data_IF_954674850437
#
_entry.id   IF_954674850437
#
_cell.length_a   1.000
_cell.length_b   1.000
_cell.length_c   1.000
_cell.angle_alpha   90.00
_cell.angle_beta   90.00
_cell.angle_gamma   90.00
#
_symmetry.space_group_name_H-M   'P 1'
#
loop_
_entity.id
_entity.type
_entity.pdbx_description
1 polymer ?
#
# COMPACT_ATOMS: atom_id res chain seq x y z
N UNK A 1 -8.87 -3.47 -3.38
CA UNK A 1 -8.27 -2.20 -2.74
C UNK A 1 -7.35 -2.47 -2.16
N UNK A 2 -6.28 -1.98 -1.48
CA UNK A 2 -5.23 -2.20 -0.87
C UNK A 2 -5.55 -2.09 0.55
N UNK A 3 -6.03 -0.05 0.31
CA UNK A 3 -7.25 0.89 1.59
C UNK A 3 -8.01 0.06 2.65
N UNK A 4 -8.82 -1.61 1.72
CA UNK A 4 -9.74 -2.01 2.36
C UNK A 4 -8.97 -3.44 3.59
N UNK A 5 -8.38 -3.91 2.59
CA UNK A 5 -7.13 -4.60 3.35
C UNK A 5 -6.73 -4.09 4.46
N UNK A 6 -5.82 -3.03 4.56
CA UNK A 6 -5.57 -2.30 5.45
C UNK A 6 -6.53 -1.99 7.17
N UNK A 7 -7.68 -1.28 6.44
CA UNK A 7 -8.51 -1.15 7.60
C UNK A 7 -8.95 -2.65 8.41
N UNK A 8 -8.80 -3.78 7.45
CA UNK A 8 -9.71 -4.84 7.87
C UNK A 8 -8.53 -5.38 9.07
N UNK A 9 -7.21 -5.64 8.52
CA UNK A 9 -6.10 -5.86 9.27
C UNK A 9 -5.97 -5.16 10.45
N UNK A 10 -5.71 -3.86 10.09
CA UNK A 10 -5.89 -3.02 11.55
C UNK A 10 -6.91 -3.16 12.69
N UNK A 11 -8.30 -3.80 12.16
CA UNK A 11 -9.16 -3.78 13.03
C UNK A 11 -8.82 -6.02 13.95
N UNK A 12 -8.27 -6.21 13.36
CA UNK A 12 -7.76 -7.48 13.76
C UNK A 12 -6.60 -7.60 14.43
N UNK A 13 -6.01 -6.25 14.59
CA UNK A 13 -4.58 -5.84 15.52
C UNK A 13 -3.77 -7.18 14.65
N UNK A 14 -3.48 -7.05 13.14
CA UNK A 14 -2.35 -7.58 12.41
C UNK A 14 -1.54 -6.90 12.09
N UNK A 15 -1.72 -5.55 11.63
CA UNK A 15 -0.62 -4.46 11.40
C UNK A 15 -1.51 -3.04 12.42
N UNK A 16 -0.48 -2.03 12.50
CA UNK A 16 -0.63 -0.49 12.95
C UNK A 16 -0.25 0.26 11.68
N UNK A 17 -1.38 0.69 11.06
CA UNK A 17 -0.75 2.22 10.90
C UNK A 17 -0.13 3.17 11.31
N UNK A 18 1.15 3.14 10.95
CA UNK A 18 2.53 4.24 11.89
C UNK A 18 2.87 5.12 10.63
N UNK A 19 2.04 5.87 9.61
CA UNK A 19 2.33 6.58 8.45
C UNK A 19 2.45 7.76 9.23
N UNK A 20 1.17 7.84 9.54
CA UNK A 20 1.26 9.62 10.73
C UNK A 20 2.24 9.85 11.70
N UNK A 21 2.43 8.63 12.56
CA UNK A 21 3.47 9.22 13.21
C UNK A 21 5.06 9.47 12.79
N UNK A 22 5.15 8.82 11.55
CA UNK A 22 6.04 8.90 11.01
C UNK A 22 6.31 10.31 10.28
N UNK A 23 4.97 10.95 10.22
CA UNK A 23 4.95 12.79 10.14
C UNK A 23 4.15 12.76 8.76
N UNK A 24 3.39 11.50 8.05
CA UNK A 24 2.77 11.53 6.48
C UNK A 24 1.92 12.26 7.04
N UNK A 25 1.59 12.63 5.98
CA UNK A 25 0.32 13.97 5.56
C UNK A 25 -0.93 13.14 5.31
N UNK A 26 -2.12 13.86 5.51
CA UNK A 26 -3.50 12.85 4.80
C UNK A 26 -3.60 13.11 3.51
N UNK A 27 -3.80 12.02 2.87
CA UNK A 27 -4.74 11.31 1.59
C UNK A 27 -6.01 11.15 1.45
N UNK A 28 -6.54 11.84 0.70
CA UNK A 28 -7.71 11.25 0.36
C UNK A 28 -7.74 10.87 -0.99
N UNK A 29 -8.50 8.84 -0.70
CA UNK A 29 -8.82 8.36 -2.08
C UNK A 29 -10.05 8.73 -2.98
N UNK A 30 -9.62 8.64 -4.13
CA UNK A 30 -11.23 8.90 -5.15
C UNK A 30 -11.53 7.47 -5.77
N UNK A 31 -11.16 7.03 -4.78
CA UNK A 31 -11.71 5.42 -5.97
C UNK A 31 -13.23 5.49 -6.59
N UNK A 32 -12.65 4.63 -7.60
CA UNK A 32 -14.04 3.79 -8.72
C UNK A 32 -13.45 3.58 -9.59
N UNK A 33 -12.26 3.15 -9.76
CA UNK A 33 -11.56 2.56 -10.78
C UNK A 33 -12.19 0.56 -11.23
N UNK A 34 -12.43 -0.16 -10.03
CA UNK A 34 -12.87 -1.57 -10.19
C UNK A 34 -13.93 -1.30 -10.94
N UNK A 35 -15.10 -0.43 -9.98
CA UNK A 35 -16.40 -0.40 -10.92
C UNK A 35 -16.53 0.16 -12.35
N UNK A 36 -15.81 0.85 -12.57
CA UNK A 36 -15.62 1.62 -14.24
C UNK A 36 -15.13 0.84 -15.02
N UNK A 37 -14.30 0.10 -14.37
CA UNK A 37 -13.33 -1.13 -15.28
C UNK A 37 -13.37 -2.18 -15.07
N UNK A 38 -14.85 -3.19 -14.91
CA UNK A 38 -14.55 -4.45 -14.71
C UNK A 38 -13.87 -5.22 -15.44
N UNK A 39 -13.59 -4.59 -16.80
CA UNK A 39 -13.55 -6.13 -17.91
C UNK A 39 -11.73 -6.03 -17.27
N UNK A 40 -11.33 -4.88 -16.89
CA UNK A 40 -9.76 -5.44 -15.92
C UNK A 40 -9.47 -5.97 -14.90
N UNK A 41 -10.91 -6.99 -14.70
CA UNK A 41 -10.62 -7.75 -13.25
C UNK A 41 -11.84 -9.03 -13.95
N UNK A 42 -10.92 -10.17 -14.08
CA UNK A 42 -11.36 -11.43 -14.44
C UNK A 42 -12.76 -12.24 -13.98
N UNK A 43 -12.68 -11.65 -12.38
CA UNK A 43 -14.00 -12.11 -11.22
C UNK A 43 -15.03 -10.79 -12.04
N UNK A 44 -14.83 -9.34 -11.93
CA UNK A 44 -16.13 -8.56 -12.34
C UNK A 44 -16.61 -8.82 -14.08
N UNK A 45 -15.61 -9.20 -14.37
CA UNK A 45 -15.72 -9.55 -16.65
C UNK A 45 -17.02 -10.84 -16.29
N UNK A 46 -16.79 -12.10 -15.64
CA UNK A 46 -17.65 -13.14 -15.58
C UNK A 46 -18.94 -12.59 -14.47
N UNK A 47 -18.72 -11.50 -13.50
CA UNK A 47 -19.71 -11.97 -12.73
C UNK A 47 -19.84 -10.35 -12.42
N UNK A 48 -20.92 -9.77 -13.13
CA UNK A 48 -21.26 -8.73 -13.34
C UNK A 48 -21.96 -7.78 -12.28
N UNK A 49 -22.67 -8.60 -11.16
CA UNK A 49 -23.45 -8.81 -10.26
C UNK A 49 -23.13 -8.38 -8.89
N UNK A 50 -21.48 -8.10 -9.03
CA UNK A 50 -20.25 -7.93 -7.95
C UNK A 50 -19.89 -6.03 -8.67
N UNK A 51 -20.31 -5.51 -9.22
CA UNK A 51 -19.96 -4.62 -9.72
C UNK A 51 -21.10 -3.87 -8.91
N UNK A 52 -22.14 -3.35 -8.37
CA UNK A 52 -22.47 -2.66 -7.24
C UNK A 52 -22.34 -3.34 -6.06
N UNK A 53 -21.47 -4.05 -5.49
CA UNK A 53 -20.82 -4.61 -4.79
C UNK A 53 -19.78 -3.65 -4.44
N UNK A 54 -18.95 -4.41 -5.44
CA UNK A 54 -17.79 -2.96 -5.21
C UNK A 54 -17.84 -1.27 -5.39
N UNK A 55 -18.61 -1.00 -5.76
CA UNK A 55 -19.36 0.40 -5.86
C UNK A 55 -19.45 1.21 -4.78
N UNK A 56 -20.08 0.14 -3.60
CA UNK A 56 -20.44 0.75 -2.81
C UNK A 56 -19.18 0.09 -1.75
N UNK A 57 -18.30 -0.83 -1.68
CA UNK A 57 -16.78 -0.68 -0.89
C UNK A 57 -16.19 0.60 -1.27
N UNK A 58 -16.01 1.01 -3.06
CA UNK A 58 -15.49 2.32 -2.95
C UNK A 58 -15.75 3.63 -2.10
N UNK A 59 -17.19 3.68 -2.16
CA UNK A 59 -17.56 4.58 -1.25
C UNK A 59 -17.60 4.66 0.08
N UNK A 60 -17.35 3.59 0.86
CA UNK A 60 -17.29 3.35 2.09
C UNK A 60 -15.43 3.60 2.98
N UNK A 61 -14.76 3.29 1.91
CA UNK A 61 -13.26 3.14 1.69
C UNK A 61 -12.60 4.93 1.89
N UNK A 62 -13.77 5.31 0.62
CA UNK A 62 -13.72 6.92 0.65
C UNK A 62 -14.04 7.53 1.84
N UNK A 63 -14.78 7.29 3.01
CA UNK A 63 -15.49 8.20 3.81
C UNK A 63 -14.05 7.88 5.07
N UNK A 64 -13.00 6.86 4.74
CA UNK A 64 -12.24 6.66 5.79
C UNK A 64 -10.84 7.58 5.80
N UNK A 65 -10.30 7.57 6.88
CA UNK A 65 -9.10 8.94 6.76
C UNK A 65 -7.79 7.82 6.57
N UNK A 66 -6.81 8.35 5.56
CA UNK A 66 -5.65 7.38 5.76
C UNK A 66 -4.56 8.72 5.01
N UNK A 67 -3.31 8.43 5.44
CA UNK A 67 -2.21 9.10 5.70
C UNK A 67 -1.01 8.19 4.72
N UNK A 68 -0.43 9.20 3.82
CA UNK A 68 1.29 8.90 3.11
C UNK A 68 1.98 9.64 3.66
N UNK A 69 2.91 8.91 2.86
CA UNK A 69 4.80 9.78 3.02
C UNK A 69 4.56 10.26 1.33
N UNK A 70 4.97 11.28 1.12
CA UNK A 70 5.30 11.92 -0.03
C UNK A 70 6.30 11.28 -0.50
N UNK A 71 6.92 11.00 -2.07
CA UNK A 71 8.04 10.36 -2.42
C UNK A 71 9.21 11.06 -2.23
N UNK A 72 9.09 12.10 -2.14
CA UNK A 72 9.90 13.36 -2.17
C UNK A 72 10.20 13.94 -0.96
N UNK A 73 9.55 13.23 0.07
CA UNK A 73 9.65 13.73 1.74
C UNK A 73 10.26 12.47 2.53
N UNK A 74 10.43 11.29 1.23
CA UNK A 74 10.86 9.84 2.32
C UNK A 74 11.94 9.95 2.76
N UNK A 75 13.09 10.56 2.13
CA UNK A 75 14.12 10.94 2.42
C UNK A 75 14.66 10.90 4.00
N UNK A 76 13.85 11.98 4.30
CA UNK A 76 13.49 12.06 5.84
C UNK A 76 13.37 11.41 6.75
N UNK A 77 12.46 10.60 6.39
CA UNK A 77 11.58 9.93 7.13
C UNK A 77 12.13 8.40 7.21
N UNK A 78 12.78 8.09 6.07
CA UNK A 78 13.56 6.29 6.53
C UNK A 78 13.85 6.01 6.87
N UNK A 79 14.94 6.56 8.52
CA UNK A 79 15.35 6.15 9.76
C UNK A 79 14.50 5.44 10.43
N UNK A 80 12.94 5.82 10.29
CA UNK A 80 11.44 5.39 11.13
C UNK A 80 10.85 4.61 10.01
N UNK A 81 11.49 4.24 9.47
CA UNK A 81 10.97 3.13 8.69
C UNK A 81 11.86 1.70 9.15
N UNK A 82 10.59 0.40 10.02
CA UNK A 82 11.48 -0.38 10.47
C UNK A 82 11.95 -1.55 9.30
N UNK A 83 12.88 -2.60 9.18
CA UNK A 83 13.07 -3.52 9.22
C UNK A 83 11.78 -4.68 9.16
N UNK A 84 11.15 -4.94 8.07
CA UNK A 84 9.46 -5.83 7.81
C UNK A 84 8.62 -5.08 7.96
N UNK A 85 8.71 -4.18 8.75
CA UNK A 85 7.18 -3.01 7.79
C UNK A 85 6.90 -2.90 6.47
N UNK A 86 5.29 -3.07 5.98
CA UNK A 86 4.75 -3.05 4.83
C UNK A 86 4.94 -2.23 4.34
N UNK A 87 5.30 -2.16 3.37
CA UNK A 87 5.23 -0.46 2.39
C UNK A 87 4.06 -0.92 0.98
N UNK A 88 2.68 -0.21 1.38
CA UNK A 88 1.88 0.26 0.45
C UNK A 88 2.46 1.23 -0.76
N UNK A 89 2.71 1.06 -1.39
CA UNK A 89 3.03 2.81 -2.59
C UNK A 89 1.86 2.77 -3.01
N UNK A 90 1.60 4.20 -2.70
CA UNK A 90 0.22 5.06 -3.26
C UNK A 90 0.65 5.10 -4.78
N UNK A 91 -0.45 5.73 -5.40
CA UNK A 91 -0.12 5.58 -7.11
C UNK A 91 -0.94 6.99 -7.50
N UNK A 92 -0.21 7.78 -8.73
CA UNK A 92 -1.40 8.77 -9.21
C UNK A 92 -2.30 8.61 -10.25
N UNK A 93 -2.39 7.07 -10.73
CA UNK A 93 -3.49 6.50 -11.50
C UNK A 93 -4.89 6.77 -10.97
N UNK A 94 -5.52 7.82 -11.54
CA UNK A 94 -6.94 7.90 -11.23
C UNK A 94 -8.28 6.66 -10.95
N UNK A 95 -8.47 6.58 -9.80
CA UNK A 95 -9.44 5.76 -8.86
C UNK A 95 -8.82 4.71 -8.41
N UNK A 96 -7.82 4.66 -7.99
CA UNK A 96 -7.21 3.66 -7.79
C UNK A 96 -5.83 4.06 -6.03
N UNK A 97 -5.78 3.34 -5.53
CA UNK A 97 -5.38 3.62 -4.32
C UNK A 97 -3.85 3.31 -3.77
N UNK A 98 -3.52 2.18 -4.01
CA UNK A 98 -1.92 1.19 -4.16
C UNK A 98 -1.72 0.89 -5.92
N UNK A 99 -0.20 1.26 -6.24
CA UNK A 99 -0.14 0.55 -6.94
C UNK A 99 0.71 -0.57 -7.04
N UNK A 100 1.55 -0.32 -5.72
CA UNK A 100 2.08 -1.97 -5.49
C UNK A 100 2.74 -1.99 -4.06
N UNK A 101 2.93 -3.23 -3.28
CA UNK A 101 3.66 -3.62 -2.10
C UNK A 101 4.99 -4.15 -1.70
N UNK A 102 4.84 -3.88 -0.93
CA UNK A 102 6.64 -5.12 -0.51
C UNK A 102 7.13 -4.55 0.90
N UNK A 103 7.96 -5.09 1.35
CA UNK A 103 8.25 -5.06 2.46
C UNK A 103 9.68 -4.46 2.71
N UNK A 104 9.92 -3.49 3.92
CA UNK A 104 10.95 -3.29 4.02
C UNK A 104 12.11 -4.04 4.28
N UNK A 105 13.13 -3.68 3.72
CA UNK A 105 14.62 -4.43 4.53
C UNK A 105 15.67 -3.16 4.44
N UNK A 106 16.14 -3.03 5.65
CA UNK A 106 16.97 -2.54 5.81
C UNK A 106 18.45 -2.98 5.54
N UNK A 107 19.23 -2.94 4.75
CA UNK A 107 20.50 -3.57 4.01
C UNK A 107 21.60 -2.67 4.26
N UNK A 108 22.73 -3.43 4.15
CA UNK A 108 24.66 -3.18 4.99
C UNK A 108 24.73 -1.40 4.81
N UNK A 109 23.90 -0.83 3.59
CA UNK A 109 24.48 0.69 3.58
C UNK A 109 23.17 1.40 4.37
N UNK A 110 22.80 0.88 5.38
CA UNK A 110 21.70 1.90 6.09
C UNK A 110 20.65 2.34 5.55
N UNK A 111 20.43 1.92 4.23
CA UNK A 111 19.04 2.30 3.78
C UNK A 111 18.23 1.34 3.86
N UNK A 112 16.63 1.53 3.10
CA UNK A 112 15.78 1.03 3.11
C UNK A 112 15.73 0.30 1.59
N UNK A 113 15.57 -0.92 1.44
CA UNK A 113 15.20 -2.00 0.12
C UNK A 113 13.83 -2.24 -0.10
N UNK A 114 13.21 -2.83 -1.11
CA UNK A 114 11.76 -3.47 -1.28
C UNK A 114 11.97 -4.70 -1.29
N UNK A 115 11.95 -5.72 -0.85
CA UNK A 115 11.45 -7.16 -1.21
C UNK A 115 9.76 -7.23 -1.42
N UNK A 116 10.01 -7.40 -2.96
CA UNK A 116 8.60 -7.55 -3.47
C UNK A 116 8.59 -8.58 -4.75
N UNK A 117 7.96 -8.61 -5.22
CA UNK A 117 7.03 -9.45 -6.76
C UNK A 117 7.39 -8.16 -7.48
N UNK A 118 7.94 -8.36 -8.97
CA UNK A 118 7.34 -6.35 -9.71
C UNK A 118 6.71 -6.28 -10.29
N UNK A 119 6.55 -8.31 -10.90
CA UNK A 119 5.51 -8.61 -11.96
C UNK A 119 5.11 -9.79 -12.04
N UNK A 120 4.20 -10.28 -12.50
CA UNK A 120 3.97 -11.36 -12.78
C UNK A 120 5.07 -12.23 -13.76
N UNK A 121 5.49 -13.65 -13.55
CA UNK A 121 6.20 -14.28 -13.71
C UNK A 121 7.84 -13.60 -13.35
N UNK A 122 8.02 -12.85 -12.51
CA UNK A 122 9.12 -12.62 -11.62
C UNK A 122 9.26 -13.14 -10.45
N UNK A 123 10.68 -13.59 -10.40
CA UNK A 123 10.46 -14.20 -8.43
C UNK A 123 10.64 -12.74 -7.54
N UNK A 124 10.57 -13.30 -6.73
CA UNK A 124 10.60 -12.41 -5.70
C UNK A 124 12.27 -11.98 -5.38
N UNK A 125 12.72 -10.40 -5.08
CA UNK A 125 13.65 -10.28 -4.79
C UNK A 125 13.63 -9.26 -3.68
N UNK A 126 14.91 -8.41 -3.50
CA UNK A 126 14.77 -7.03 -3.10
C UNK A 126 15.62 -6.48 -3.74
N UNK A 127 15.34 -5.19 -3.56
CA UNK A 127 15.69 -4.19 -4.78
C UNK A 127 17.18 -3.95 -4.68
N UNK A 128 18.00 -3.96 -5.74
CA UNK A 128 19.17 -3.48 -5.77
C UNK A 128 19.26 -1.50 -5.37
N UNK A 129 18.12 -0.95 -5.83
CA UNK A 129 17.69 0.43 -6.04
C UNK A 129 17.07 0.68 -4.46
N UNK A 130 17.79 1.74 -3.35
CA UNK A 130 16.98 1.76 -2.35
C UNK A 130 15.42 2.57 -2.51
N UNK A 131 14.80 2.00 -1.31
CA UNK A 131 13.01 2.28 -1.53
C UNK A 131 13.34 3.92 -2.26
N UNK A 132 13.61 4.99 -1.92
CA UNK A 132 13.35 6.33 -1.94
C UNK A 132 14.02 6.68 -3.79
N UNK A 133 14.69 5.76 -4.27
CA UNK A 133 15.37 5.71 -5.90
C UNK A 133 14.22 5.19 -6.40
N UNK A 134 13.48 3.74 -6.19
CA UNK A 134 12.43 2.70 -6.22
C UNK A 134 11.50 4.03 -7.10
N UNK A 135 10.57 4.66 -5.58
CA UNK A 135 9.52 5.14 -5.78
C UNK A 135 10.13 6.65 -7.02
N UNK A 136 11.43 7.21 -6.92
CA UNK A 136 11.36 8.39 -7.77
C UNK A 136 11.45 7.85 -9.40
N UNK A 137 12.15 6.79 -9.43
CA UNK A 137 12.11 6.28 -10.97
C UNK A 137 10.62 6.62 -11.39
N UNK A 138 9.96 6.01 -10.59
CA UNK A 138 8.52 5.32 -11.25
C UNK A 138 7.54 6.43 -11.38
N UNK A 139 7.38 7.28 -12.61
CA UNK A 139 6.25 8.37 -12.57
C UNK A 139 5.25 8.53 -11.57
N UNK A 140 3.81 7.14 -11.98
CA UNK A 140 2.78 7.02 -11.25
C UNK A 140 2.71 6.72 -9.67
N UNK A 141 3.90 6.65 -9.04
CA UNK A 141 4.54 6.60 -7.28
C UNK A 141 4.26 7.93 -7.01
N UNK A 142 3.66 8.00 -6.06
CA UNK A 142 2.74 9.27 -5.17
C UNK A 142 3.31 9.45 -4.16
N UNK A 143 4.07 7.94 -3.37
CA UNK A 143 4.65 7.98 -2.16
C UNK A 143 4.13 6.58 -1.15
N UNK A 144 4.31 6.25 -0.08
CA UNK A 144 4.00 5.71 0.54
C UNK A 144 2.84 5.29 1.91
N UNK A 145 1.97 4.26 2.17
CA UNK A 145 2.03 4.37 3.39
C UNK A 145 2.54 2.75 4.07
N UNK A 146 3.61 3.31 4.99
CA UNK A 146 4.09 2.39 6.04
C UNK A 146 3.35 1.17 7.49
N UNK A 147 3.20 0.04 7.57
CA UNK A 147 2.59 -0.76 7.91
C UNK A 147 3.28 -1.26 9.08
N UNK A 148 3.46 -1.88 10.46
CA UNK A 148 3.80 -2.13 11.01
C UNK A 148 3.02 -2.89 11.75
N UNK A 149 3.65 -4.36 11.32
CA UNK A 149 3.03 -5.99 11.85
C UNK A 149 3.41 -6.55 12.84
N UNK A 150 1.96 -6.32 13.66
CA UNK A 150 1.98 -6.34 15.34
C UNK A 150 2.48 -7.90 15.58
N UNK A 151 2.82 -8.45 16.87
CA UNK A 151 3.04 -9.70 17.47
C UNK A 151 1.38 -9.87 17.07
N UNK A 152 1.83 -11.27 17.04
CA UNK A 152 0.13 -12.17 17.15
C UNK A 152 0.04 -11.92 18.37
N UNK A 153 -1.70 -11.37 18.85
CA UNK A 153 -2.37 -11.54 19.77
C UNK A 153 -2.36 -13.34 20.35
N UNK A 154 -2.03 -13.98 21.17
CA UNK A 154 -2.69 -15.03 21.13
C UNK A 154 -4.32 -15.42 21.42
N UNK A 155 -4.77 -15.80 20.00
CA UNK A 155 -6.42 -15.80 19.84
C UNK A 155 -6.36 -16.88 20.97
N UNK A 156 -7.43 -16.75 21.76
CA UNK A 156 -7.94 -18.11 22.13
C UNK A 156 -7.94 -19.32 21.10
N UNK A 157 -7.17 -20.37 21.72
CA UNK A 157 -7.71 -22.11 20.75
C UNK A 157 -8.96 -22.19 20.52
#
# INVERSE_FOLDING_TARGET
YFSDWIYDNMKKGIVKDVTEELGGEKIQFNLNFMSTHPDSYKHLKENPNFIPVIEKQEKEIICREYYFIPKDELASKEDSIHNGDLIAITTTVEGLDIGHIGIAVKMDDGKIHLLHAPSPNTKVHITEATLEDYLMKHKRHSGVIVLRVLEPNNLPD
#
